data_IF_429153452720
#
_entry.id   IF_429153452720
#
_cell.length_a   1.000
_cell.length_b   1.000
_cell.length_c   1.000
_cell.angle_alpha   90.00
_cell.angle_beta   90.00
_cell.angle_gamma   90.00
#
_symmetry.space_group_name_H-M   'P 1'
#
loop_
_entity.id
_entity.type
_entity.pdbx_description
1 polymer ?
#
# COMPACT_ATOMS: atom_id res chain seq x y z
N UNK A 1 20.47 -11.75 4.73
CA UNK A 1 18.81 -12.32 5.07
C UNK A 1 18.44 -11.23 4.58
N UNK A 2 17.60 -10.69 3.54
CA UNK A 2 16.64 -9.79 4.04
C UNK A 2 15.70 -10.23 4.97
N UNK A 3 14.88 -8.76 5.90
CA UNK A 3 14.08 -9.50 7.07
C UNK A 3 12.79 -9.49 6.30
N UNK A 4 12.20 -10.41 5.95
CA UNK A 4 11.31 -10.25 5.17
C UNK A 4 9.78 -10.03 6.65
N UNK A 5 9.23 -8.99 6.57
CA UNK A 5 7.77 -8.59 7.59
C UNK A 5 6.90 -9.09 6.66
N UNK A 6 6.13 -9.57 7.38
CA UNK A 6 4.84 -10.49 7.33
C UNK A 6 3.92 -9.66 7.54
N UNK A 7 2.95 -8.59 7.05
CA UNK A 7 1.62 -7.96 7.49
C UNK A 7 0.70 -8.27 7.26
N UNK A 8 -0.42 -7.89 8.30
CA UNK A 8 -1.40 -8.16 8.22
C UNK A 8 -1.82 -7.35 8.14
N UNK A 9 -3.48 -6.43 7.30
CA UNK A 9 -3.79 -5.26 6.85
C UNK A 9 -5.31 -6.03 7.22
N UNK A 10 -6.33 -5.64 8.61
CA UNK A 10 -7.91 -5.32 8.24
C UNK A 10 -8.01 -4.10 8.83
N UNK A 11 -9.56 -4.67 8.99
CA UNK A 11 -10.75 -3.45 9.13
C UNK A 11 -11.24 -3.52 10.54
N UNK A 12 -10.65 -2.38 11.48
CA UNK A 12 -11.25 -2.56 12.80
C UNK A 12 -12.71 -2.37 12.71
N UNK A 13 -13.41 -2.45 13.97
CA UNK A 13 -15.04 -1.77 14.21
C UNK A 13 -15.93 -0.19 13.47
N UNK A 14 -14.70 0.37 13.36
CA UNK A 14 -14.89 1.82 13.21
C UNK A 14 -14.44 2.09 11.70
N UNK A 15 -13.78 1.13 11.13
CA UNK A 15 -13.78 1.27 9.75
C UNK A 15 -12.07 1.93 9.74
N UNK A 16 -11.11 1.61 10.71
CA UNK A 16 -9.75 2.44 10.84
C UNK A 16 -9.42 0.65 9.78
N UNK A 17 -8.01 1.31 9.20
CA UNK A 17 -7.14 0.24 8.84
C UNK A 17 -6.37 -0.14 10.55
N UNK A 18 -6.21 -1.39 10.43
CA UNK A 18 -5.61 -2.07 11.86
C UNK A 18 -4.22 -3.49 11.05
N UNK A 19 -3.49 -2.56 11.15
CA UNK A 19 -1.97 -2.75 10.75
C UNK A 19 -1.19 -3.92 11.78
N UNK A 20 -0.65 -5.12 11.57
CA UNK A 20 -0.08 -6.55 12.42
C UNK A 20 0.97 -7.06 11.77
N UNK A 21 2.42 -6.53 12.14
CA UNK A 21 3.44 -6.95 11.45
C UNK A 21 3.83 -8.21 12.51
N UNK A 22 4.71 -8.84 11.73
CA UNK A 22 5.33 -10.38 12.54
C UNK A 22 6.31 -10.58 11.56
N UNK A 23 7.68 -10.97 12.71
CA UNK A 23 9.32 -11.17 12.20
C UNK A 23 8.60 -12.46 11.21
N UNK A 24 7.62 -13.34 11.17
CA UNK A 24 7.70 -14.83 10.19
C UNK A 24 6.61 -15.21 9.66
N UNK A 25 6.68 -16.27 8.69
CA UNK A 25 5.12 -16.70 8.86
C UNK A 25 4.94 -17.49 9.60
N UNK A 26 5.66 -18.55 10.50
CA UNK A 26 5.06 -19.05 11.19
C UNK A 26 3.72 -18.64 12.39
N UNK A 27 4.06 -17.21 12.74
CA UNK A 27 3.25 -16.60 13.32
C UNK A 27 1.58 -16.14 12.62
N UNK A 28 1.47 -16.37 11.13
CA UNK A 28 0.39 -16.44 10.61
C UNK A 28 -0.05 -17.84 10.54
N UNK A 29 0.71 -18.96 10.23
CA UNK A 29 0.30 -19.77 10.05
C UNK A 29 -0.35 -20.78 11.36
N UNK A 30 -0.12 -19.70 12.76
CA UNK A 30 -0.72 -20.16 14.00
C UNK A 30 -2.32 -19.47 14.07
N UNK A 31 -2.25 -18.53 13.57
CA UNK A 31 -3.98 -17.92 13.19
C UNK A 31 -4.83 -17.95 12.06
N UNK A 32 -3.77 -18.35 10.96
CA UNK A 32 -4.88 -18.72 9.54
C UNK A 32 -4.61 -20.15 9.19
N UNK A 33 -5.55 -20.91 8.68
CA UNK A 33 -5.26 -21.94 7.97
C UNK A 33 -4.60 -21.95 6.77
N UNK A 34 -3.64 -22.65 6.27
CA UNK A 34 -3.13 -22.29 4.58
C UNK A 34 -3.75 -23.74 3.97
N UNK A 35 -4.02 -23.07 2.37
CA UNK A 35 -4.97 -23.32 1.80
C UNK A 35 -4.19 -23.71 0.32
N UNK A 36 -3.14 -23.17 0.64
CA UNK A 36 -1.99 -23.79 -0.84
C UNK A 36 -0.68 -22.66 -0.67
N UNK A 37 0.35 -22.67 -2.13
CA UNK A 37 1.10 -22.04 -1.79
C UNK A 37 1.14 -20.78 -3.11
N UNK A 38 1.60 -19.68 -3.09
CA UNK A 38 1.69 -18.92 -4.23
C UNK A 38 3.08 -19.35 -5.26
N UNK A 39 2.13 -19.10 -6.68
CA UNK A 39 2.94 -20.06 -8.07
C UNK A 39 3.09 -18.90 -8.80
N UNK A 40 2.22 -17.61 -9.00
CA UNK A 40 2.04 -16.86 -9.85
C UNK A 40 2.61 -15.54 -9.99
N UNK A 41 3.36 -15.16 -8.50
CA UNK A 41 3.96 -13.98 -8.69
C UNK A 41 4.88 -13.81 -9.55
N UNK A 42 4.98 -12.26 -9.78
CA UNK A 42 6.43 -11.90 -11.05
C UNK A 42 7.29 -12.16 -9.29
N UNK A 43 7.44 -12.18 -8.54
CA UNK A 43 8.72 -11.36 -7.16
C UNK A 43 8.55 -12.87 -6.94
N UNK A 44 10.13 -13.56 -7.39
CA UNK A 44 10.41 -15.36 -7.36
C UNK A 44 11.16 -15.37 -5.35
N UNK A 45 10.98 -14.14 -4.91
CA UNK A 45 11.06 -14.37 -3.05
C UNK A 45 9.65 -14.45 -2.84
N UNK A 46 8.86 -13.76 -3.55
CA UNK A 46 7.44 -14.07 -2.88
C UNK A 46 7.34 -15.31 -3.24
N UNK A 47 7.14 -16.03 -4.34
CA UNK A 47 6.86 -17.34 -4.94
C UNK A 47 7.23 -18.30 -4.06
N UNK A 48 5.84 -19.39 -3.80
CA UNK A 48 5.99 -20.22 -2.25
C UNK A 48 5.39 -20.18 -1.38
N UNK A 49 5.29 -18.20 -0.61
CA UNK A 49 4.93 -17.69 0.31
C UNK A 49 3.11 -18.72 0.59
N UNK A 50 2.76 -18.73 1.98
CA UNK A 50 1.45 -19.46 2.29
C UNK A 50 0.38 -18.76 1.48
N UNK A 51 -0.56 -19.15 0.97
CA UNK A 51 -2.07 -18.72 0.54
C UNK A 51 -2.53 -19.40 1.83
N UNK A 52 -3.26 -18.11 3.05
CA UNK A 52 -4.28 -17.93 3.97
C UNK A 52 -6.15 -18.48 3.56
N UNK A 53 -6.54 -19.07 4.40
CA UNK A 53 -8.20 -19.23 4.22
C UNK A 53 -8.63 -17.51 4.73
N UNK A 54 -8.97 -16.90 3.95
CA UNK A 54 -9.92 -15.59 4.58
C UNK A 54 -9.10 -13.91 4.25
N UNK A 55 -7.81 -14.66 3.80
CA UNK A 55 -6.53 -13.50 3.43
C UNK A 55 -6.59 -13.77 2.25
N UNK A 56 -6.28 -12.05 1.55
CA UNK A 56 -6.28 -11.94 0.51
C UNK A 56 -4.34 -11.31 0.39
N UNK A 57 -3.70 -12.55 -0.95
CA UNK A 57 -2.03 -12.20 -0.25
C UNK A 57 -1.74 -13.60 -0.96
N UNK A 58 -0.19 -13.84 -1.34
CA UNK A 58 0.49 -13.05 -0.42
C UNK A 58 0.75 -11.48 -1.53
N UNK A 59 1.08 -10.28 -1.31
CA UNK A 59 1.15 -9.71 -2.15
C UNK A 59 2.57 -8.56 -1.46
N UNK A 60 3.70 -8.48 -2.52
CA UNK A 60 5.00 -7.66 -1.82
C UNK A 60 5.05 -6.52 -1.88
N UNK A 61 4.82 -5.29 -0.72
CA UNK A 61 5.05 -4.14 -0.15
C UNK A 61 6.28 -3.78 -0.05
N UNK A 62 6.54 -2.29 -0.97
CA UNK A 62 8.26 -2.34 -0.84
C UNK A 62 9.25 -4.01 -1.32
N UNK A 63 10.56 -3.24 -0.76
CA UNK A 63 11.94 -4.41 -0.83
C UNK A 63 11.47 -5.38 0.09
N UNK A 64 10.70 -5.59 1.12
CA UNK A 64 11.06 -6.25 2.67
C UNK A 64 9.60 -6.47 2.99
N UNK A 65 8.56 -6.16 2.71
CA UNK A 65 7.31 -6.50 3.16
C UNK A 65 6.52 -7.43 2.18
N UNK A 66 5.99 -8.49 2.78
CA UNK A 66 4.81 -9.12 2.68
C UNK A 66 3.58 -9.08 3.17
N UNK A 67 2.45 -8.43 2.56
CA UNK A 67 1.15 -8.50 2.68
C UNK A 67 0.06 -9.46 2.90
N UNK A 68 -0.57 -9.10 3.22
CA UNK A 68 -1.19 -10.33 3.44
C UNK A 68 -3.35 -8.96 3.93
N UNK A 69 -4.11 -9.53 3.25
CA UNK A 69 -5.35 -7.89 4.00
C UNK A 69 -6.68 -9.16 3.73
N UNK A 70 -7.62 -8.51 4.58
CA UNK A 70 -9.04 -9.02 4.57
C UNK A 70 -9.72 -8.59 3.42
N UNK A 71 -10.41 -9.70 2.63
CA UNK A 71 -11.11 -9.09 1.80
C UNK A 71 -11.91 -7.65 1.69
N UNK A 72 -12.50 -7.40 2.63
CA UNK A 72 -13.12 -5.85 2.79
C UNK A 72 -11.83 -4.39 2.80
N UNK A 73 -10.58 -5.00 2.92
CA UNK A 73 -9.50 -4.24 2.62
C UNK A 73 -9.72 -3.76 1.57
N UNK A 74 -9.10 -5.61 0.77
CA UNK A 74 -9.04 -5.27 -0.39
C UNK A 74 -9.76 -4.58 -1.49
N UNK A 75 -11.25 -4.92 -1.14
CA UNK A 75 -12.04 -4.59 -2.12
C UNK A 75 -12.22 -2.78 -1.77
N UNK A 76 -12.65 -2.48 -0.50
CA UNK A 76 -12.21 -0.75 0.06
C UNK A 76 -11.21 -0.14 -0.86
N UNK A 77 -10.07 -0.72 -0.88
CA UNK A 77 -8.96 0.08 -1.53
C UNK A 77 -8.73 0.37 -3.30
N UNK A 78 -9.18 -1.26 -3.42
CA UNK A 78 -9.40 -1.67 -4.74
C UNK A 78 -10.07 -0.35 -5.47
N UNK A 79 -11.62 -0.51 -4.45
CA UNK A 79 -12.94 0.59 -5.31
C UNK A 79 -12.04 2.31 -5.30
N UNK A 80 -11.01 2.56 -3.80
CA UNK A 80 -10.61 3.88 -4.09
C UNK A 80 -9.79 4.26 -5.24
N UNK A 81 -9.10 2.99 -5.55
CA UNK A 81 -8.01 3.21 -6.60
C UNK A 81 -9.06 3.50 -8.08
N UNK A 82 -10.06 2.59 -8.24
CA UNK A 82 -10.87 2.79 -9.32
C UNK A 82 -11.37 3.96 -9.61
N UNK A 83 -11.81 4.64 -8.10
CA UNK A 83 -12.09 6.30 -8.60
C UNK A 83 -11.92 7.03 -9.33
N UNK A 84 -12.51 7.94 -10.43
CA UNK A 84 -12.03 8.45 -11.16
C UNK A 84 -11.37 9.93 -9.98
N UNK A 85 -10.07 10.36 -10.35
CA UNK A 85 -9.70 11.43 -9.24
C UNK A 85 -9.85 12.65 -9.88
N UNK A 86 -10.59 13.61 -9.06
CA UNK A 86 -11.18 14.76 -9.02
C UNK A 86 -10.15 15.75 -10.43
N UNK A 87 -10.62 16.36 -11.62
CA UNK A 87 -9.91 17.32 -12.13
C UNK A 87 -9.22 18.09 -11.36
N UNK A 88 -8.10 18.21 -11.76
CA UNK A 88 -7.03 19.19 -10.99
C UNK A 88 -7.57 20.59 -11.57
N UNK A 89 -8.01 21.47 -10.83
CA UNK A 89 -8.32 22.22 -11.51
C UNK A 89 -6.80 23.58 -11.77
N UNK A 90 -6.20 23.72 -13.16
CA UNK A 90 -5.07 24.61 -13.42
C UNK A 90 -4.69 25.51 -13.06
N UNK A 91 -4.68 26.51 -12.05
CA UNK A 91 -4.67 27.68 -11.34
C UNK A 91 -3.77 28.44 -12.31
N UNK A 92 -4.05 29.25 -13.52
CA UNK A 92 -3.33 30.02 -13.84
C UNK A 92 -2.45 31.09 -12.86
N UNK A 93 -1.03 31.12 -12.48
CA UNK A 93 -0.55 32.00 -12.05
C UNK A 93 -0.67 33.42 -12.47
N UNK A 94 -1.18 34.13 -12.34
CA UNK A 94 -1.02 35.71 -13.42
C UNK A 94 0.36 36.24 -12.76
N UNK A 95 0.92 36.10 -14.14
CA UNK A 95 2.27 37.12 -14.55
C UNK A 95 2.59 38.13 -13.54
N UNK A 96 3.98 38.03 -12.75
CA UNK A 96 3.79 38.96 -11.72
C UNK A 96 3.74 40.52 -12.23
N UNK A 97 3.70 41.09 -11.07
CA UNK A 97 3.89 43.03 -10.95
C UNK A 97 5.40 42.86 -10.74
N UNK A 98 5.18 43.52 -12.18
CA UNK A 98 6.88 44.21 -12.58
C UNK A 98 7.37 45.24 -11.13
N UNK A 99 8.37 44.84 -10.28
CA UNK A 99 9.13 46.08 -9.33
C UNK A 99 9.56 46.66 -10.16
N UNK A 100 9.19 48.11 -10.40
CA UNK A 100 10.44 49.18 -11.10
C UNK A 100 11.30 49.10 -9.61
N UNK A 101 12.44 49.56 -10.28
CA UNK A 101 13.45 49.96 -10.06
C UNK A 101 13.72 51.55 -10.33
N UNK A 102 14.26 52.17 -9.27
CA UNK A 102 14.36 53.51 -9.64
C UNK A 102 15.60 53.72 -10.32
N UNK A 103 16.10 55.23 -11.00
CA UNK A 103 17.07 55.24 -11.70
C UNK A 103 18.15 56.04 -11.04
N UNK A 104 19.12 55.67 -10.69
CA UNK A 104 20.77 56.22 -9.84
C UNK A 104 21.04 57.44 -11.06
N UNK A 105 20.86 58.84 -9.63
CA UNK A 105 21.36 59.93 -10.59
C UNK A 105 22.55 60.01 -10.04
N UNK A 106 22.99 60.93 -10.99
CA UNK A 106 24.82 61.24 -11.06
C UNK A 106 25.33 62.29 -9.75
#
# INVERSE_FOLDING_TARGET
MAKNTWRIVTRGTDGELVIRDFDSPEALLKSHTQVGIDDCSTDLELRGAPVFRSLIGPMPEGSDVIRYETPDVFESLTKEWAMPRAPRRRVRKPAGSAVQAPPAAE
#
